data_IF_534946862693
#
_entry.id   IF_534946862693
#
_cell.length_a   1.000
_cell.length_b   1.000
_cell.length_c   1.000
_cell.angle_alpha   90.00
_cell.angle_beta   90.00
_cell.angle_gamma   90.00
#
_symmetry.space_group_name_H-M   'P 1'
#
loop_
_entity.id
_entity.type
_entity.pdbx_description
1 polymer ?
#
# COMPACT_ATOMS: atom_id res chain seq x y z
N UNK A 1 7.79 4.09 3.96
CA UNK A 1 9.17 3.79 4.70
C UNK A 1 9.19 2.40 5.24
N UNK A 2 10.13 1.59 5.08
CA UNK A 2 10.46 0.39 6.05
C UNK A 2 10.83 0.55 6.81
N UNK A 3 10.05 -0.10 8.25
CA UNK A 3 10.76 0.41 9.66
C UNK A 3 11.60 -0.96 10.37
N UNK A 4 11.29 -1.89 9.29
CA UNK A 4 12.06 -3.80 9.34
C UNK A 4 12.95 -4.15 9.14
N UNK A 5 14.00 -4.72 8.79
CA UNK A 5 14.44 -5.49 8.10
C UNK A 5 13.96 -7.31 8.05
N UNK A 6 14.26 -8.18 7.68
CA UNK A 6 14.11 -9.34 7.73
C UNK A 6 15.01 -10.06 6.69
N UNK A 7 15.54 -11.26 7.70
CA UNK A 7 16.55 -12.44 7.65
C UNK A 7 16.86 -13.27 5.78
N UNK A 8 16.57 -13.62 5.01
CA UNK A 8 16.92 -13.84 3.84
C UNK A 8 16.97 -15.26 4.02
N UNK A 9 17.97 -15.66 4.84
CA UNK A 9 17.83 -17.02 5.45
C UNK A 9 16.94 -17.67 6.47
N UNK A 10 16.62 -17.35 7.79
CA UNK A 10 15.92 -17.73 8.71
C UNK A 10 14.58 -16.95 9.08
N UNK A 11 13.87 -16.19 8.35
CA UNK A 11 13.24 -15.05 8.20
C UNK A 11 12.70 -14.36 9.02
N UNK A 12 13.69 -14.19 10.68
CA UNK A 12 13.64 -13.57 11.28
C UNK A 12 13.96 -11.87 11.17
N UNK A 13 12.90 -11.40 11.70
CA UNK A 13 12.40 -9.95 11.69
C UNK A 13 13.53 -8.84 12.66
N UNK A 14 14.01 -7.82 12.31
CA UNK A 14 14.48 -7.01 13.23
C UNK A 14 14.25 -5.57 12.83
N UNK A 15 14.57 -4.66 13.74
CA UNK A 15 14.45 -3.21 13.36
C UNK A 15 15.71 -2.85 12.66
N UNK A 16 14.44 -2.12 11.56
CA UNK A 16 15.47 -1.51 10.27
C UNK A 16 16.86 -1.17 10.73
N UNK A 17 17.10 -0.62 11.93
CA UNK A 17 18.21 0.11 12.86
C UNK A 17 19.30 -0.93 12.49
N UNK A 18 18.93 -2.14 12.39
CA UNK A 18 20.19 -3.53 12.85
C UNK A 18 20.98 -3.78 11.21
N UNK A 19 20.32 -2.79 9.78
CA UNK A 19 20.87 -3.31 8.88
C UNK A 19 21.39 -1.96 8.17
N UNK A 20 21.13 -0.93 8.77
CA UNK A 20 21.36 0.42 8.27
C UNK A 20 22.55 0.68 9.16
N UNK A 21 22.91 0.34 10.42
CA UNK A 21 23.81 0.59 10.88
C UNK A 21 25.12 -0.13 10.88
N UNK A 22 24.83 -0.96 9.86
CA UNK A 22 26.01 -1.86 9.39
C UNK A 22 25.96 -1.64 8.15
N UNK A 23 25.16 -1.18 7.17
CA UNK A 23 25.52 -0.09 5.75
C UNK A 23 26.12 0.83 6.40
N UNK A 24 26.09 2.09 7.28
CA UNK A 24 27.13 2.96 7.56
C UNK A 24 28.38 2.62 8.12
N UNK A 25 28.09 1.53 8.48
CA UNK A 25 29.69 1.07 9.18
C UNK A 25 30.21 0.72 7.89
N UNK A 26 29.84 0.78 6.57
CA UNK A 26 30.65 0.19 5.69
C UNK A 26 30.62 -1.44 4.96
N UNK A 27 29.62 -2.03 5.75
CA UNK A 27 29.09 -3.37 5.41
C UNK A 27 28.46 -3.17 4.13
N UNK A 28 29.24 -4.02 3.44
CA UNK A 28 28.12 -4.13 2.03
C UNK A 28 27.14 -5.32 1.73
N UNK A 29 27.15 -6.05 2.63
CA UNK A 29 26.44 -7.10 3.12
C UNK A 29 25.83 -6.97 4.69
N UNK A 30 24.87 -6.68 5.02
CA UNK A 30 24.14 -6.28 6.18
C UNK A 30 23.51 -7.87 6.74
N UNK A 31 24.31 -8.70 7.74
CA UNK A 31 24.08 -9.99 7.62
C UNK A 31 23.45 -10.00 9.24
N UNK A 32 22.10 -10.98 9.23
CA UNK A 32 21.80 -11.70 10.49
C UNK A 32 22.53 -11.79 11.59
N UNK A 33 22.26 -12.13 12.53
CA UNK A 33 22.78 -12.27 13.88
C UNK A 33 23.47 -13.82 14.33
N UNK A 34 21.97 -14.16 14.23
CA UNK A 34 21.70 -15.70 14.05
C UNK A 34 22.24 -16.86 12.96
N UNK A 35 21.94 -16.30 11.76
CA UNK A 35 22.56 -17.35 10.73
C UNK A 35 23.50 -17.03 9.69
N UNK A 36 23.84 -15.66 9.93
CA UNK A 36 24.67 -14.92 9.25
C UNK A 36 24.00 -14.65 7.52
N UNK A 37 23.25 -14.99 6.78
CA UNK A 37 22.68 -14.60 5.63
C UNK A 37 22.13 -13.31 5.73
N UNK A 38 21.98 -12.44 4.33
CA UNK A 38 21.74 -11.63 3.81
C UNK A 38 20.45 -10.75 4.54
N UNK A 39 20.54 -9.64 5.18
CA UNK A 39 19.56 -8.89 5.91
C UNK A 39 18.90 -8.04 4.67
N UNK A 40 17.58 -7.60 4.32
CA UNK A 40 17.04 -6.77 3.34
C UNK A 40 15.93 -5.96 4.12
N UNK A 41 15.62 -4.51 3.98
CA UNK A 41 14.47 -4.65 4.08
C UNK A 41 13.20 -5.18 4.23
N UNK A 42 12.00 -5.32 5.34
CA UNK A 42 11.10 -6.39 5.20
C UNK A 42 10.08 -5.44 4.12
N UNK A 43 10.34 -5.36 2.83
CA UNK A 43 9.29 -5.06 1.73
C UNK A 43 9.20 -6.28 0.95
N UNK A 44 8.42 -5.63 -0.18
CA UNK A 44 8.16 -6.68 -1.15
C UNK A 44 8.83 -6.09 -2.19
N UNK A 45 9.56 -6.90 -2.93
CA UNK A 45 10.31 -6.08 -4.37
C UNK A 45 9.96 -7.17 -5.49
N UNK A 46 10.32 -6.41 -6.71
CA UNK A 46 9.85 -7.02 -7.81
C UNK A 46 10.06 -8.29 -7.82
N UNK A 47 9.53 -9.23 -8.73
CA UNK A 47 9.42 -10.68 -8.45
C UNK A 47 9.51 -11.32 -7.52
N UNK A 48 8.94 -11.01 -6.06
CA UNK A 48 9.07 -11.54 -4.89
C UNK A 48 7.51 -12.04 -4.83
N UNK A 49 6.74 -12.87 -4.20
CA UNK A 49 5.64 -13.33 -4.10
C UNK A 49 4.99 -12.40 -2.67
N UNK A 50 3.56 -11.72 -2.38
CA UNK A 50 3.00 -11.27 -2.01
C UNK A 50 2.72 -12.41 -0.43
N UNK A 51 2.34 -11.87 0.54
CA UNK A 51 2.57 -13.10 1.16
C UNK A 51 0.59 -13.05 0.93
N UNK A 52 0.37 -14.53 1.02
CA UNK A 52 -1.16 -15.17 0.76
C UNK A 52 -2.41 -14.75 1.83
N UNK A 53 -1.71 -14.35 3.06
CA UNK A 53 -2.58 -14.15 4.04
C UNK A 53 -3.17 -12.63 3.94
N UNK A 54 -1.97 -11.86 3.40
CA UNK A 54 -2.45 -10.19 3.32
C UNK A 54 -3.39 -10.11 1.49
N UNK A 55 -3.28 -10.95 0.63
CA UNK A 55 -3.79 -10.76 -0.13
C UNK A 55 -5.45 -11.39 -0.03
N UNK A 56 -5.41 -13.02 0.59
CA UNK A 56 -6.49 -13.08 1.34
C UNK A 56 -7.71 -11.97 1.82
N UNK A 57 -6.99 -11.11 2.90
CA UNK A 57 -7.21 -10.27 3.27
C UNK A 57 -7.88 -9.18 2.67
N UNK A 58 -7.14 -8.57 1.88
CA UNK A 58 -7.48 -7.68 1.07
C UNK A 58 -8.86 -8.08 0.08
N UNK A 59 -8.78 -9.53 -0.39
CA UNK A 59 -9.35 -9.66 -1.45
C UNK A 59 -11.48 -9.68 -0.43
N UNK A 60 -10.95 -9.64 0.68
CA UNK A 60 -12.42 -9.68 1.36
C UNK A 60 -12.88 -8.63 1.55
N UNK A 61 -11.63 -7.81 2.14
CA UNK A 61 -12.55 -6.47 2.32
C UNK A 61 -13.01 -5.73 0.90
N UNK A 62 -11.77 -5.99 -0.23
CA UNK A 62 -12.47 -5.46 -1.32
C UNK A 62 -14.40 -6.41 -2.07
N UNK A 63 -14.63 -7.63 -1.66
CA UNK A 63 -15.55 -8.01 -1.75
C UNK A 63 -16.88 -7.85 -1.03
N UNK A 64 -16.30 -7.13 0.17
CA UNK A 64 -17.15 -6.57 1.26
C UNK A 64 -18.04 -5.02 1.19
N UNK A 65 -17.12 -4.58 0.56
CA UNK A 65 -17.18 -2.91 0.85
C UNK A 65 -18.13 -2.16 -0.49
N UNK A 66 -18.80 -0.97 0.28
CA UNK A 66 -19.76 -0.26 -0.56
C UNK A 66 -19.07 0.51 -1.89
N UNK A 67 -17.99 1.27 -1.37
CA UNK A 67 -16.86 2.39 -1.93
C UNK A 67 -15.73 1.97 -1.47
N UNK A 68 -14.29 1.96 -2.60
CA UNK A 68 -13.63 1.60 -2.77
C UNK A 68 -12.83 3.22 -3.30
N UNK A 69 -12.02 3.93 -2.38
CA UNK A 69 -11.22 5.25 -3.02
C UNK A 69 -9.58 4.61 -2.96
N UNK A 70 -9.65 5.19 -4.27
CA UNK A 70 -7.90 4.68 -4.80
C UNK A 70 -7.45 6.45 -4.43
N UNK A 71 -6.11 6.39 -3.74
CA UNK A 71 -5.54 7.92 -3.36
C UNK A 71 -4.11 7.39 -3.99
N UNK A 72 -3.39 7.90 -5.34
CA UNK A 72 -2.11 8.00 -5.42
C UNK A 72 -1.62 7.12 -5.92
N UNK A 73 -2.48 6.50 -6.97
CA UNK A 73 -1.72 5.28 -7.62
C UNK A 73 -2.03 4.87 -8.90
N UNK A 74 -0.94 4.70 -9.79
CA UNK A 74 -1.29 4.82 -11.12
C UNK A 74 -1.88 3.49 -11.90
N UNK A 75 -1.91 2.81 -10.90
CA UNK A 75 -2.88 1.00 -10.99
C UNK A 75 -1.93 0.26 -11.79
N UNK A 76 -0.95 0.53 -11.93
CA UNK A 76 -0.18 -0.38 -12.63
C UNK A 76 0.29 -1.27 -12.55
N UNK A 77 0.55 -1.85 -11.51
CA UNK A 77 1.82 -2.82 -10.63
C UNK A 77 0.45 -3.97 -10.03
N UNK A 78 0.65 -5.02 -10.66
CA UNK A 78 -0.39 -6.20 -9.92
C UNK A 78 -0.10 -6.82 -8.45
N UNK A 79 -0.86 -7.03 -8.35
CA UNK A 79 -2.12 -7.71 -7.83
C UNK A 79 -2.57 -6.22 -7.64
N UNK A 80 -2.12 -5.12 -7.27
CA UNK A 80 -2.61 -3.79 -6.54
C UNK A 80 -3.91 -3.46 -7.38
N UNK A 81 -3.48 -3.43 -8.81
CA UNK A 81 -4.09 -3.05 -9.72
C UNK A 81 -5.74 -3.71 -10.59
N UNK A 82 -5.76 -4.94 -10.15
CA UNK A 82 -6.81 -5.85 -9.86
C UNK A 82 -7.95 -5.13 -8.85
N UNK A 83 -7.75 -4.62 -7.89
CA UNK A 83 -8.72 -4.45 -7.12
C UNK A 83 -9.83 -3.58 -7.58
N UNK A 84 -9.67 -2.30 -7.96
CA UNK A 84 -10.47 -1.58 -8.70
C UNK A 84 -11.68 -2.30 -9.36
N UNK A 85 -11.19 -3.32 -10.37
CA UNK A 85 -12.83 -3.62 -11.11
C UNK A 85 -12.73 -5.04 -10.31
N UNK A 86 -12.23 -5.91 -9.69
CA UNK A 86 -13.25 -6.70 -8.48
C UNK A 86 -13.88 -5.73 -7.90
N UNK A 87 -13.86 -4.73 -7.32
CA UNK A 87 -14.70 -4.32 -6.06
C UNK A 87 -16.09 -3.31 -7.28
N UNK A 88 -15.71 -3.19 -8.15
CA UNK A 88 -16.79 -2.75 -9.15
C UNK A 88 -17.55 -3.79 -9.52
N UNK A 89 -17.38 -5.58 -9.94
CA UNK A 89 -17.21 -6.65 -9.76
C UNK A 89 -18.22 -6.83 -9.23
N UNK A 90 -18.37 -6.59 -7.79
CA UNK A 90 -18.71 -7.04 -6.08
C UNK A 90 -20.11 -5.91 -6.12
N UNK A 91 -19.78 -4.53 -6.86
CA UNK A 91 -21.29 -3.79 -7.06
C UNK A 91 -20.86 -2.31 -6.13
N UNK A 92 -19.62 -2.37 -5.79
CA UNK A 92 -19.04 -1.31 -4.64
C UNK A 92 -19.23 -0.04 -5.80
N UNK A 93 -18.99 1.71 -5.46
CA UNK A 93 -18.47 2.36 -5.84
C UNK A 93 -17.01 2.19 -6.05
N UNK A 94 -16.60 3.55 -7.08
CA UNK A 94 -15.20 3.51 -7.02
C UNK A 94 -15.10 5.20 -7.33
N UNK A 95 -14.05 5.47 -6.34
CA UNK A 95 -13.75 7.19 -5.95
C UNK A 95 -11.99 6.96 -6.54
N UNK A 96 -11.40 7.95 -7.33
CA UNK A 96 -9.98 8.19 -7.64
C UNK A 96 -9.60 9.65 -7.63
N UNK A 97 -8.72 9.55 -6.68
CA UNK A 97 -7.85 10.80 -6.88
C UNK A 97 -6.99 10.42 -6.70
N UNK A 98 -5.74 11.34 -7.91
CA UNK A 98 -4.71 11.26 -8.25
C UNK A 98 -4.25 12.10 -9.64
N UNK A 99 -3.31 12.47 -9.53
CA UNK A 99 -2.80 13.48 -10.12
C UNK A 99 -2.32 13.74 -11.35
N UNK A 100 -2.23 12.11 -12.17
CA UNK A 100 -2.32 11.60 -13.51
C UNK A 100 -3.49 10.70 -13.78
N UNK A 101 -3.99 10.70 -15.19
CA UNK A 101 -5.40 9.83 -15.75
C UNK A 101 -5.05 8.15 -15.08
N UNK A 102 -5.81 7.41 -14.81
CA UNK A 102 -6.00 6.51 -14.94
C UNK A 102 -6.67 5.00 -15.65
N UNK A 103 -5.77 4.27 -16.16
CA UNK A 103 -7.14 3.12 -16.79
C UNK A 103 -8.33 3.05 -16.27
N UNK A 104 -8.40 3.05 -15.10
CA UNK A 104 -9.67 2.66 -14.23
C UNK A 104 -10.81 3.97 -14.00
N UNK A 105 -10.13 5.19 -14.96
CA UNK A 105 -11.12 6.84 -14.04
C UNK A 105 -12.36 6.45 -15.19
N UNK A 106 -12.72 6.19 -16.58
CA UNK A 106 -13.61 5.78 -17.20
C UNK A 106 -14.60 4.94 -16.24
N UNK A 107 -14.27 3.96 -15.72
CA UNK A 107 -15.35 3.60 -14.97
C UNK A 107 -14.97 3.66 -13.37
N UNK A 108 -14.91 4.67 -13.35
CA UNK A 108 -14.93 5.23 -11.55
C UNK A 108 -16.11 5.91 -11.41
N UNK A 109 -17.20 5.96 -10.39
CA UNK A 109 -17.97 7.00 -10.10
C UNK A 109 -17.77 8.15 -10.16
N UNK A 110 -16.48 8.84 -9.28
CA UNK A 110 -15.77 10.36 -9.24
C UNK A 110 -14.34 9.78 -9.46
N UNK A 111 -13.99 11.14 -9.77
CA UNK A 111 -12.26 11.19 -10.36
C UNK A 111 -11.91 12.50 -10.17
N UNK A 112 -10.79 12.71 -9.41
CA UNK A 112 -10.31 14.04 -9.26
C UNK A 112 -8.51 14.02 -9.39
N UNK A 113 -8.48 15.05 -10.23
CA UNK A 113 -6.51 15.19 -10.95
C UNK A 113 -6.41 16.11 -10.41
N UNK A 114 -5.78 15.71 -9.06
CA UNK A 114 -5.14 16.88 -7.98
C UNK A 114 -4.55 16.37 -6.81
N UNK A 115 -3.82 17.03 -6.43
CA UNK A 115 -2.67 16.43 -5.18
C UNK A 115 -4.08 15.87 -4.41
N UNK A 116 -3.34 14.57 -3.75
CA UNK A 116 -4.23 14.15 -3.13
C UNK A 116 -4.06 15.20 -1.26
N UNK A 117 -3.18 15.82 -1.07
CA UNK A 117 -2.71 16.52 -0.02
C UNK A 117 -3.36 17.36 -0.20
N UNK A 118 -3.98 18.31 -1.23
CA UNK A 118 -5.25 19.39 -1.16
C UNK A 118 -6.49 19.25 -1.11
N UNK A 119 -6.72 18.00 -2.16
CA UNK A 119 -8.15 17.53 -2.03
C UNK A 119 -8.62 16.98 -1.02
N UNK A 120 -7.95 15.30 -0.42
CA UNK A 120 -8.41 14.78 0.73
C UNK A 120 -8.59 15.19 1.89
N UNK A 121 -7.92 16.23 2.64
CA UNK A 121 -7.95 16.69 3.98
C UNK A 121 -9.66 17.50 3.68
N UNK A 122 -10.06 18.13 2.30
CA UNK A 122 -11.34 18.77 2.41
C UNK A 122 -12.14 17.90 2.26
N UNK A 123 -12.10 16.71 1.76
CA UNK A 123 -13.27 15.47 1.56
C UNK A 123 -13.37 15.18 3.20
N UNK A 124 -12.28 14.88 3.56
CA UNK A 124 -12.60 14.73 4.74
C UNK A 124 -12.84 15.68 6.02
N UNK A 125 -12.96 16.75 5.92
CA UNK A 125 -13.54 17.79 6.87
C UNK A 125 -15.07 18.54 6.84
N UNK A 126 -15.64 17.55 4.88
CA UNK A 126 -17.03 18.28 4.34
C UNK A 126 -17.28 17.08 5.58
N UNK A 127 -16.70 15.30 4.91
CA UNK A 127 -17.65 14.51 5.76
C UNK A 127 -17.92 14.52 7.25
N UNK A 128 -16.77 14.85 7.73
CA UNK A 128 -16.98 14.93 9.42
C UNK A 128 -18.18 16.29 9.69
N UNK A 129 -18.26 17.80 8.88
CA UNK A 129 -19.62 18.06 9.49
C UNK A 129 -20.39 17.33 9.10
N UNK A 130 -20.85 16.92 7.84
CA UNK A 130 -22.19 16.11 7.47
C UNK A 130 -22.43 14.87 8.79
N UNK A 131 -21.79 14.28 8.98
CA UNK A 131 -21.58 13.20 10.49
C UNK A 131 -21.74 13.66 11.62
N UNK A 132 -21.76 14.68 11.72
CA UNK A 132 -22.40 15.45 13.02
C UNK A 132 -20.71 15.19 14.20
N UNK A 133 -19.31 15.07 13.34
CA UNK A 133 -18.62 14.50 14.35
C UNK A 133 -17.93 15.94 14.21
N UNK A 134 -18.62 17.01 15.08
CA UNK A 134 -17.48 17.87 15.26
C UNK A 134 -16.35 17.94 15.81
N UNK A 135 -15.52 18.12 15.35
CA UNK A 135 -13.98 18.40 16.23
C UNK A 135 -14.12 19.32 17.13
#
# INVERSE_FOLDING_TARGET
TAYEAICMGCGNIYPITAMIDQVRSGSFGPSCEDCTCLLKPNAIFFGEPLRSETLNQADKLIEECDLLIILGSSLLIYPAAFYPRKALSSGAKLAIINIQETDMDASADVVIHDKIGDVFPRIVNIVKNEIGEKS
#
